data_IF_489186165442
#
_entry.id   IF_489186165442
#
_cell.length_a   1.000
_cell.length_b   1.000
_cell.length_c   1.000
_cell.angle_alpha   90.00
_cell.angle_beta   90.00
_cell.angle_gamma   90.00
#
_symmetry.space_group_name_H-M   'P 1'
#
loop_
_entity.id
_entity.type
_entity.pdbx_description
1 polymer ?
#
# COMPACT_ATOMS: atom_id res chain seq x y z
N UNK A 1 41.22 -45.15 -21.04
CA UNK A 1 41.97 -46.08 -21.87
C UNK A 1 41.08 -47.33 -21.44
N UNK A 2 40.52 -48.00 -22.18
CA UNK A 2 39.59 -49.46 -22.51
C UNK A 2 38.51 -49.46 -21.57
N UNK A 3 37.46 -49.31 -21.82
CA UNK A 3 36.81 -50.47 -22.63
C UNK A 3 36.66 -51.96 -22.40
N UNK A 4 35.12 -52.26 -22.41
CA UNK A 4 34.97 -53.40 -22.76
C UNK A 4 34.60 -54.94 -21.91
N UNK A 5 33.28 -55.46 -22.08
CA UNK A 5 33.47 -57.12 -22.32
C UNK A 5 32.66 -57.35 -21.02
N UNK A 6 31.72 -58.42 -20.58
CA UNK A 6 31.12 -59.35 -21.62
C UNK A 6 29.30 -59.43 -21.08
N UNK A 7 28.45 -59.86 -21.74
CA UNK A 7 27.25 -60.26 -21.51
C UNK A 7 27.12 -61.76 -21.46
N UNK A 8 26.14 -62.45 -20.42
CA UNK A 8 26.09 -63.80 -20.52
C UNK A 8 24.86 -64.06 -19.69
N UNK A 9 23.52 -64.57 -19.57
CA UNK A 9 22.75 -65.48 -20.89
C UNK A 9 21.14 -64.77 -20.90
N UNK A 10 20.52 -64.75 -21.95
CA UNK A 10 19.86 -66.11 -22.68
C UNK A 10 18.60 -66.87 -21.94
N UNK A 11 17.25 -67.05 -22.10
CA UNK A 11 16.36 -67.07 -23.05
C UNK A 11 15.12 -66.40 -22.15
N UNK A 12 13.90 -66.82 -22.91
CA UNK A 12 13.13 -66.71 -24.16
C UNK A 12 12.10 -65.81 -24.79
N UNK A 13 12.09 -65.93 -25.94
CA UNK A 13 10.54 -65.49 -26.74
C UNK A 13 8.98 -65.85 -26.10
N UNK A 14 8.50 -64.39 -25.50
CA UNK A 14 7.04 -64.90 -26.28
C UNK A 14 6.26 -63.33 -26.18
N UNK A 15 6.13 -63.23 -27.60
CA UNK A 15 5.19 -62.44 -28.08
C UNK A 15 4.16 -62.43 -28.29
N UNK A 16 3.08 -61.34 -27.07
CA UNK A 16 1.81 -61.47 -26.93
C UNK A 16 1.70 -59.57 -26.85
N UNK A 17 1.79 -59.06 -28.38
CA UNK A 17 0.79 -57.97 -28.17
C UNK A 17 -0.46 -58.18 -27.48
N UNK A 18 -1.10 -57.52 -26.37
CA UNK A 18 -2.60 -57.14 -26.34
C UNK A 18 -2.53 -55.64 -26.06
N UNK A 19 -2.71 -54.82 -27.15
CA UNK A 19 -3.14 -53.44 -26.81
C UNK A 19 -4.43 -53.29 -26.20
N UNK A 20 -4.79 -53.11 -25.20
CA UNK A 20 -5.76 -52.59 -24.71
C UNK A 20 -5.69 -51.79 -23.85
N UNK A 21 -5.71 -50.33 -24.45
CA UNK A 21 -6.13 -48.62 -23.83
C UNK A 21 -6.39 -48.91 -21.93
N UNK A 22 -5.83 -48.50 -21.61
CA UNK A 22 -5.81 -48.33 -19.82
C UNK A 22 -4.91 -47.19 -19.36
N UNK A 23 -4.86 -45.97 -20.12
CA UNK A 23 -3.54 -44.77 -19.31
C UNK A 23 -4.16 -45.01 -18.18
N UNK A 24 -4.01 -45.39 -16.84
CA UNK A 24 -3.94 -45.11 -15.45
C UNK A 24 -3.47 -43.14 -15.64
N UNK A 25 -4.96 -42.61 -15.58
CA UNK A 25 -4.74 -40.85 -14.91
C UNK A 25 -4.33 -41.44 -13.77
N UNK A 26 -3.23 -41.05 -12.88
CA UNK A 26 -2.91 -40.39 -11.77
C UNK A 26 -3.51 -38.76 -12.04
N UNK A 27 -5.27 -38.85 -11.58
CA UNK A 27 -5.56 -37.51 -10.78
C UNK A 27 -4.93 -37.20 -10.10
N UNK A 28 -3.85 -36.69 -9.98
CA UNK A 28 -3.45 -36.01 -8.20
C UNK A 28 -4.20 -34.48 -9.10
N UNK A 29 -5.69 -34.97 -7.67
CA UNK A 29 -6.46 -33.36 -7.37
C UNK A 29 -5.76 -32.04 -7.65
N UNK A 30 -6.00 -31.73 -8.77
CA UNK A 30 -6.34 -30.19 -9.41
C UNK A 30 -6.98 -29.66 -8.70
N UNK A 31 -6.47 -29.18 -7.67
CA UNK A 31 -6.79 -28.09 -6.76
C UNK A 31 -7.27 -27.26 -7.45
N UNK A 32 -8.85 -27.32 -7.43
CA UNK A 32 -9.34 -25.85 -8.46
C UNK A 32 -9.06 -25.09 -7.19
N UNK A 33 -8.51 -24.27 -7.86
CA UNK A 33 -8.27 -22.68 -7.24
C UNK A 33 -9.18 -21.91 -7.74
N UNK A 34 -10.02 -21.85 -6.59
CA UNK A 34 -10.88 -21.13 -6.67
C UNK A 34 -10.55 -19.61 -7.16
N UNK A 35 -11.20 -19.13 -8.34
CA UNK A 35 -10.91 -17.86 -9.01
C UNK A 35 -10.72 -17.21 -7.73
N UNK A 36 -9.83 -17.18 -7.44
CA UNK A 36 -9.24 -15.31 -6.56
C UNK A 36 -10.23 -14.43 -6.78
N UNK A 37 -11.35 -14.48 -5.76
CA UNK A 37 -12.45 -13.20 -5.50
C UNK A 37 -11.97 -11.60 -6.34
N UNK A 38 -11.94 -11.69 -7.09
CA UNK A 38 -11.76 -9.69 -7.83
C UNK A 38 -11.80 -9.50 -6.49
N UNK A 39 -10.94 -8.31 -6.41
CA UNK A 39 -11.40 -7.08 -5.33
C UNK A 39 -12.38 -6.00 -5.51
N UNK A 40 -13.29 -6.25 -4.79
CA UNK A 40 -14.11 -4.91 -4.95
C UNK A 40 -13.78 -3.45 -4.27
N UNK A 41 -14.86 -2.48 -4.47
CA UNK A 41 -14.71 -1.20 -4.12
C UNK A 41 -14.87 -1.41 -2.84
N UNK A 42 -15.91 -2.21 -2.38
CA UNK A 42 -16.09 -2.39 -0.91
C UNK A 42 -15.14 -2.56 -0.29
N UNK A 43 -14.28 -4.20 -0.90
CA UNK A 43 -13.43 -4.86 -0.44
C UNK A 43 -11.92 -3.63 0.55
N UNK A 44 -12.10 -2.69 -0.75
CA UNK A 44 -11.35 -1.47 -0.36
C UNK A 44 -11.80 -0.16 0.53
N UNK A 45 -13.18 -0.76 0.75
CA UNK A 45 -13.91 0.26 1.97
C UNK A 45 -14.63 1.70 1.00
N UNK A 46 -15.06 1.33 -0.22
CA UNK A 46 -15.44 2.14 -0.57
C UNK A 46 -17.24 2.13 -1.08
N UNK A 47 -18.25 2.38 -0.05
CA UNK A 47 -19.01 1.36 -0.26
C UNK A 47 -20.23 2.54 -0.93
N UNK A 48 -21.38 2.30 -1.48
CA UNK A 48 -22.40 2.98 -2.17
C UNK A 48 -22.10 3.86 -3.42
N UNK A 49 -21.15 2.81 -4.07
CA UNK A 49 -21.15 3.28 -5.45
C UNK A 49 -22.15 2.34 -6.26
N UNK A 50 -22.29 2.96 -7.69
CA UNK A 50 -23.39 2.64 -8.67
C UNK A 50 -22.68 0.86 -8.92
N UNK A 51 -23.81 -0.04 -8.94
CA UNK A 51 -23.42 -1.66 -9.40
C UNK A 51 -22.72 -1.61 -10.33
N UNK A 52 -23.00 -0.73 -11.23
CA UNK A 52 -22.37 -1.25 -12.90
C UNK A 52 -21.10 0.22 -12.55
N UNK A 53 -20.33 0.45 -11.57
CA UNK A 53 -19.29 1.04 -11.63
C UNK A 53 -17.98 0.24 -12.25
N UNK A 54 -17.05 0.28 -12.96
CA UNK A 54 -16.38 -0.54 -13.47
C UNK A 54 -15.37 -0.61 -12.22
N UNK A 55 -14.60 -1.63 -12.13
CA UNK A 55 -13.53 -2.65 -11.36
C UNK A 55 -12.11 -2.00 -12.23
N UNK A 56 -11.94 -1.95 -13.47
CA UNK A 56 -10.99 -1.99 -14.28
C UNK A 56 -9.47 -0.99 -13.38
N UNK A 57 -10.09 0.22 -12.70
CA UNK A 57 -9.05 0.54 -11.94
C UNK A 57 -8.57 0.16 -10.15
N UNK A 58 -9.27 -0.76 -9.89
CA UNK A 58 -8.33 -1.38 -8.83
C UNK A 58 -7.20 -2.32 -9.31
N UNK A 59 -6.68 -2.52 -10.88
CA UNK A 59 -5.95 -2.76 -10.87
C UNK A 59 -4.51 -2.05 -10.82
N UNK A 60 -5.11 -0.77 -10.93
CA UNK A 60 -4.21 0.10 -10.50
C UNK A 60 -3.55 0.40 -9.01
N UNK A 61 -4.83 -0.50 -8.14
CA UNK A 61 -4.34 -0.24 -6.84
C UNK A 61 -3.49 -1.26 -6.48
N UNK A 62 -4.21 -2.42 -7.05
CA UNK A 62 -3.37 -4.08 -7.00
C UNK A 62 -1.67 -3.50 -7.67
N UNK A 63 -1.70 -3.43 -8.76
CA UNK A 63 -0.30 -2.68 -8.89
C UNK A 63 0.59 -1.98 -7.93
N UNK A 64 -0.15 -1.02 -7.57
CA UNK A 64 1.13 -0.21 -6.91
C UNK A 64 0.84 -0.77 -5.12
N UNK A 65 0.14 -1.09 -4.90
CA UNK A 65 0.40 -2.71 -3.65
C UNK A 65 1.62 -2.94 -3.58
N UNK A 66 1.67 -4.14 -5.13
CA UNK A 66 2.83 -4.99 -5.26
C UNK A 66 3.79 -4.07 -5.98
N UNK A 67 4.32 -2.90 -6.45
CA UNK A 67 5.08 -2.17 -6.22
C UNK A 67 5.94 -1.62 -4.81
N UNK A 68 5.07 -1.46 -3.75
CA UNK A 68 6.12 -0.95 -2.69
C UNK A 68 7.31 -1.47 -2.57
N UNK A 69 8.12 -0.80 -2.11
CA UNK A 69 9.33 -0.85 -1.78
C UNK A 69 10.67 -0.13 -2.69
N UNK A 70 11.72 -0.59 -2.43
CA UNK A 70 12.81 0.26 -3.44
C UNK A 70 13.18 -1.18 -4.76
N UNK A 71 13.19 0.25 -5.69
CA UNK A 71 14.10 -0.13 -6.65
C UNK A 71 14.41 0.53 -8.04
N UNK A 72 15.63 -0.36 -8.24
CA UNK A 72 16.79 0.17 -9.34
C UNK A 72 16.11 1.25 -10.68
N UNK A 73 15.67 2.36 -11.11
CA UNK A 73 15.55 2.72 -12.48
C UNK A 73 16.31 3.99 -13.00
N UNK A 74 16.15 3.21 -14.36
CA UNK A 74 17.10 3.79 -15.54
C UNK A 74 16.35 5.10 -16.07
N UNK A 75 16.58 5.94 -15.93
CA UNK A 75 16.25 7.13 -17.05
C UNK A 75 16.94 7.33 -18.19
N UNK A 76 16.01 7.58 -19.56
CA UNK A 76 16.98 8.32 -20.44
C UNK A 76 16.38 9.94 -20.54
N UNK A 77 17.44 10.86 -20.54
CA UNK A 77 16.71 12.21 -21.48
C UNK A 77 17.92 12.76 -22.28
N UNK A 78 17.39 13.65 -22.76
CA UNK A 78 18.05 14.68 -23.51
C UNK A 78 18.75 15.48 -23.31
N UNK A 79 20.63 15.64 -23.22
CA UNK A 79 21.45 16.14 -22.61
C UNK A 79 21.65 17.11 -23.96
N UNK A 80 22.51 18.23 -23.80
CA UNK A 80 22.71 19.38 -24.93
C UNK A 80 23.31 19.15 -26.67
N UNK A 81 24.02 17.64 -26.16
CA UNK A 81 24.57 17.00 -27.17
C UNK A 81 24.13 15.42 -27.58
N UNK A 82 23.73 14.41 -26.99
CA UNK A 82 23.46 13.43 -26.62
C UNK A 82 22.99 13.05 -25.79
N UNK A 83 21.67 11.60 -25.59
CA UNK A 83 21.07 11.21 -24.78
C UNK A 83 21.87 10.51 -23.56
N UNK A 84 21.66 11.02 -22.45
CA UNK A 84 22.37 10.55 -21.31
C UNK A 84 21.29 9.75 -20.52
N UNK A 85 21.83 8.14 -20.14
CA UNK A 85 21.08 7.44 -19.43
C UNK A 85 21.71 7.81 -17.96
N UNK A 86 20.93 7.86 -16.82
CA UNK A 86 21.20 7.65 -15.51
C UNK A 86 20.61 7.12 -14.49
N UNK A 87 21.13 6.77 -13.45
CA UNK A 87 20.39 5.67 -13.07
C UNK A 87 19.95 6.48 -11.54
N UNK A 88 18.90 5.95 -11.20
CA UNK A 88 18.24 6.53 -9.72
C UNK A 88 17.29 5.12 -8.65
N UNK A 89 17.05 5.72 -7.96
CA UNK A 89 16.47 4.69 -6.81
C UNK A 89 15.06 5.80 -6.81
N UNK A 90 13.92 4.27 -7.24
CA UNK A 90 12.99 4.44 -7.33
C UNK A 90 11.93 4.15 -5.67
N UNK A 91 11.31 4.40 -4.95
CA UNK A 91 10.93 4.17 -3.45
C UNK A 91 9.51 4.41 -3.88
N UNK A 92 8.66 3.13 -3.23
CA UNK A 92 7.23 3.34 -3.27
C UNK A 92 6.31 2.76 -2.22
N UNK A 93 6.24 3.89 -1.59
CA UNK A 93 5.12 3.41 -0.12
C UNK A 93 3.89 4.17 -0.18
N UNK A 94 3.21 4.04 0.51
CA UNK A 94 1.93 4.10 1.19
C UNK A 94 0.97 2.73 0.92
N UNK A 95 -0.68 2.53 0.44
CA UNK A 95 -1.43 1.49 0.51
C UNK A 95 -2.42 1.68 0.15
N UNK A 96 -3.57 1.62 -0.57
CA UNK A 96 -5.19 1.31 -0.70
C UNK A 96 -5.58 1.03 0.82
N UNK A 97 -5.34 0.77 1.80
CA UNK A 97 -5.51 -0.20 3.02
C UNK A 97 -5.84 1.11 4.07
N UNK A 98 -5.32 2.38 4.18
CA UNK A 98 -5.31 3.42 5.17
C UNK A 98 -5.44 4.72 4.57
N UNK A 99 -6.25 5.42 5.50
CA UNK A 99 -6.53 6.71 5.21
C UNK A 99 -7.86 6.76 4.74
N UNK A 100 -8.46 8.03 4.16
CA UNK A 100 -9.53 8.29 4.09
C UNK A 100 -9.97 8.79 2.57
N UNK A 101 -8.39 8.77 1.73
CA UNK A 101 -8.02 8.56 0.48
C UNK A 101 -6.69 7.89 0.25
N UNK A 102 -7.41 6.72 -0.32
CA UNK A 102 -5.59 6.22 -1.12
C UNK A 102 -5.15 6.68 -1.27
N UNK A 103 -3.63 6.54 -0.79
CA UNK A 103 -2.28 7.38 -1.12
C UNK A 103 -0.96 6.78 -1.60
N UNK A 104 -0.10 6.85 -2.56
CA UNK A 104 1.05 6.33 -2.42
C UNK A 104 2.38 7.33 -3.07
N UNK A 105 3.18 7.47 -1.97
CA UNK A 105 4.45 8.26 -2.42
C UNK A 105 5.44 7.50 -3.06
N UNK A 106 5.74 7.87 -4.78
CA UNK A 106 6.80 7.08 -5.33
C UNK A 106 7.75 8.51 -5.29
N UNK A 107 9.00 7.89 -4.98
CA UNK A 107 9.91 9.04 -4.51
C UNK A 107 10.90 8.54 -5.60
N UNK A 108 11.65 9.29 -6.42
CA UNK A 108 12.52 9.30 -8.00
C UNK A 108 13.57 10.12 -7.08
N UNK A 109 15.03 9.46 -6.84
CA UNK A 109 16.29 10.09 -6.44
C UNK A 109 16.97 9.61 -7.26
N UNK A 110 18.18 10.95 -7.71
CA UNK A 110 19.56 10.42 -8.87
C UNK A 110 20.44 11.30 -8.53
N UNK A 111 21.58 11.00 -8.84
CA UNK A 111 22.03 9.17 -9.55
C UNK A 111 21.77 8.23 -8.35
N UNK A 112 21.76 7.30 -8.52
CA UNK A 112 21.39 6.26 -7.35
C UNK A 112 22.79 5.80 -6.40
N UNK A 113 23.88 6.57 -6.73
CA UNK A 113 24.96 6.58 -5.89
C UNK A 113 25.09 8.27 -5.52
N UNK A 114 24.95 8.80 -4.32
CA UNK A 114 25.01 10.10 -3.67
C UNK A 114 23.81 10.49 -4.65
N UNK A 115 22.86 10.77 -4.30
CA UNK A 115 21.69 11.29 -4.93
C UNK A 115 21.39 12.81 -4.59
N UNK A 116 21.51 13.70 -6.07
CA UNK A 116 21.80 14.92 -5.80
C UNK A 116 20.13 15.46 -6.32
N UNK A 117 19.32 14.97 -6.58
CA UNK A 117 17.90 15.57 -7.21
C UNK A 117 16.97 14.35 -6.90
N UNK A 118 15.92 14.82 -6.22
CA UNK A 118 14.37 14.13 -6.20
C UNK A 118 13.45 14.44 -6.66
N UNK A 119 12.28 13.75 -7.26
CA UNK A 119 10.78 13.84 -7.55
C UNK A 119 10.31 13.06 -6.66
N UNK A 120 9.15 13.91 -5.91
CA UNK A 120 8.22 13.22 -6.12
C UNK A 120 6.93 12.99 -6.30
N UNK A 121 6.27 11.87 -6.72
CA UNK A 121 5.20 11.87 -7.03
C UNK A 121 4.21 11.07 -5.79
N UNK A 122 3.03 12.08 -5.33
CA UNK A 122 1.70 11.78 -4.78
C UNK A 122 0.93 11.18 -5.09
N UNK A 123 0.49 9.91 -5.40
CA UNK A 123 -0.71 8.94 -6.30
C UNK A 123 -1.58 9.20 -5.39
N UNK A 124 -3.12 9.43 -5.42
CA UNK A 124 -4.35 8.83 -5.18
C UNK A 124 -5.38 8.86 -5.85
N UNK A 125 -6.13 7.58 -5.11
CA UNK A 125 -6.88 7.20 -5.80
C UNK A 125 -8.53 8.05 -4.73
N UNK A 126 -9.04 8.96 -5.80
CA UNK A 126 -10.42 9.61 -4.71
C UNK A 126 -11.64 9.35 -5.04
N UNK A 127 -12.64 8.44 -4.18
CA UNK A 127 -13.68 8.57 -4.58
C UNK A 127 -14.91 9.72 -4.65
N UNK A 128 -15.57 9.57 -5.92
CA UNK A 128 -16.34 10.52 -6.21
C UNK A 128 -18.08 9.73 -5.38
N UNK A 129 -18.75 10.32 -6.08
CA UNK A 129 -20.18 9.56 -5.96
C UNK A 129 -20.30 8.76 -7.18
N UNK A 130 -20.22 9.03 -8.02
CA UNK A 130 -20.04 7.63 -9.36
C UNK A 130 -19.03 7.50 -10.33
N UNK A 131 -18.09 7.93 -9.70
CA UNK A 131 -16.75 7.58 -9.98
C UNK A 131 -15.80 7.29 -9.23
N UNK A 132 -14.64 6.95 -9.71
CA UNK A 132 -12.77 6.74 -9.19
C UNK A 132 -12.30 8.25 -10.30
N UNK A 133 -11.92 9.80 -9.02
CA UNK A 133 -10.85 10.23 -9.87
C UNK A 133 -9.33 9.37 -9.50
N UNK A 134 -8.51 9.33 -10.25
CA UNK A 134 -6.81 9.31 -10.00
C UNK A 134 -5.75 10.44 -9.89
N UNK A 135 -5.37 10.94 -8.84
CA UNK A 135 -4.96 11.70 -8.94
C UNK A 135 -3.58 12.03 -8.83
N UNK A 136 -2.26 12.23 -9.31
CA UNK A 136 -1.31 12.60 -9.39
C UNK A 136 -0.90 13.91 -9.05
N UNK A 137 -0.17 14.33 -7.65
CA UNK A 137 0.79 15.39 -7.64
C UNK A 137 2.54 15.44 -7.92
N UNK A 138 3.05 15.83 -9.02
CA UNK A 138 4.59 15.69 -9.34
C UNK A 138 4.84 16.76 -8.20
N UNK A 139 6.08 16.75 -6.98
CA UNK A 139 6.46 17.47 -6.07
C UNK A 139 7.99 18.16 -6.65
N UNK A 140 8.54 18.54 -6.98
CA UNK A 140 9.69 18.84 -7.42
C UNK A 140 10.12 18.71 -9.25
N UNK A 141 11.17 18.74 -9.83
CA UNK A 141 12.76 18.53 -8.95
C UNK A 141 13.07 18.62 -8.10
N UNK A 142 13.52 18.72 -7.03
CA UNK A 142 14.10 18.82 -5.92
C UNK A 142 15.89 18.43 -5.74
N UNK A 143 16.40 19.97 -5.21
CA UNK A 143 17.82 19.23 -4.74
C UNK A 143 17.80 18.76 -3.51
N UNK A 144 18.57 17.63 -3.21
CA UNK A 144 18.67 16.85 -1.48
C UNK A 144 19.92 17.04 -1.50
N UNK A 145 20.15 16.88 0.07
CA UNK A 145 21.45 16.74 0.90
C UNK A 145 22.15 15.57 0.48
N UNK A 146 23.19 15.45 1.22
CA UNK A 146 24.44 14.17 1.00
C UNK A 146 23.52 12.84 1.55
N UNK A 147 22.68 13.26 2.30
CA UNK A 147 21.94 12.58 3.17
C UNK A 147 20.85 11.46 2.14
N UNK A 148 20.49 12.49 0.62
CA UNK A 148 19.76 11.84 0.30
C UNK A 148 18.71 12.45 0.44
N UNK A 149 18.15 13.44 1.59
CA UNK A 149 17.04 14.05 1.89
C UNK A 149 16.83 15.58 1.57
N UNK A 150 15.80 15.78 0.90
CA UNK A 150 15.66 17.40 0.75
C UNK A 150 15.22 18.27 2.28
N UNK A 151 15.84 19.29 2.16
CA UNK A 151 15.44 20.17 3.11
C UNK A 151 14.14 20.82 3.12
N UNK A 152 13.65 21.36 4.72
CA UNK A 152 12.75 21.78 4.35
C UNK A 152 12.24 22.61 3.94
N UNK A 153 13.22 23.16 3.64
CA UNK A 153 12.93 25.04 2.99
C UNK A 153 12.55 24.62 1.24
N UNK A 154 13.46 23.79 1.22
CA UNK A 154 13.64 22.89 -0.43
C UNK A 154 12.29 22.24 -0.63
N UNK A 155 11.51 21.62 0.16
CA UNK A 155 10.62 21.03 0.12
C UNK A 155 8.84 21.94 0.26
N UNK A 156 9.22 23.33 0.94
CA UNK A 156 8.26 24.01 1.38
C UNK A 156 8.42 25.08 -0.53
N UNK A 157 9.66 25.12 -1.14
CA UNK A 157 9.53 25.60 -2.54
C UNK A 157 9.00 25.11 -3.59
N UNK A 158 9.45 23.72 -3.26
CA UNK A 158 9.01 22.88 -4.80
C UNK A 158 7.81 23.30 -5.31
N UNK A 159 8.51 23.06 -6.63
CA UNK A 159 6.87 23.46 -7.67
C UNK A 159 6.30 22.29 -7.44
N UNK A 160 4.76 22.18 -7.60
CA UNK A 160 3.71 21.13 -7.16
C UNK A 160 2.99 21.24 -8.96
N UNK A 161 3.05 19.83 -9.51
CA UNK A 161 2.02 19.80 -10.70
C UNK A 161 0.97 19.13 -10.41
N UNK A 162 -0.05 19.34 -10.65
CA UNK A 162 -1.11 18.64 -10.50
C UNK A 162 -1.46 17.83 -11.69
N UNK A 163 -1.80 16.56 -11.96
CA UNK A 163 -2.42 15.20 -12.99
C UNK A 163 -3.43 15.17 -12.62
N UNK A 164 -4.54 14.88 -14.08
CA UNK A 164 -5.65 13.77 -13.92
C UNK A 164 -5.02 12.71 -14.24
N UNK A 165 -5.11 11.31 -14.01
CA UNK A 165 -5.11 10.18 -14.71
C UNK A 165 -6.03 9.40 -15.13
N UNK A 166 -6.29 9.09 -16.46
CA UNK A 166 -6.72 8.09 -17.31
C UNK A 166 -6.61 6.49 -17.36
N UNK A 167 -6.90 5.62 -16.70
CA UNK A 167 -6.47 4.78 -17.53
C UNK A 167 -7.21 3.69 -18.23
N UNK A 168 -5.94 3.48 -18.96
CA UNK A 168 -6.24 2.30 -20.02
C UNK A 168 -6.11 0.65 -19.74
N UNK A 169 -6.56 0.12 -19.26
CA UNK A 169 -6.57 -1.84 -18.61
C UNK A 169 -6.14 -2.36 -20.19
N UNK A 170 -6.36 -2.13 -21.38
CA UNK A 170 -5.48 -2.88 -22.36
C UNK A 170 -4.01 -2.95 -22.95
N UNK A 171 -3.95 -1.48 -22.36
CA UNK A 171 -2.46 -1.08 -22.14
C UNK A 171 -2.21 -0.98 -20.81
N UNK A 172 -2.50 -1.15 -19.79
CA UNK A 172 -2.03 -0.98 -18.78
C UNK A 172 -1.18 0.14 -18.12
N UNK A 173 -2.04 1.38 -18.59
CA UNK A 173 -1.33 2.54 -19.16
C UNK A 173 -2.30 3.60 -17.92
N UNK A 174 -1.97 4.92 -17.27
CA UNK A 174 -2.59 5.91 -17.27
C UNK A 174 -1.35 6.92 -17.77
N UNK A 175 -2.37 7.21 -18.48
CA UNK A 175 -2.51 9.00 -18.91
C UNK A 175 -2.60 9.96 -18.34
N UNK A 176 -1.32 10.91 -17.89
CA UNK A 176 -1.01 11.90 -17.02
C UNK A 176 -1.62 12.97 -18.05
N UNK A 177 -2.76 13.76 -17.69
CA UNK A 177 -2.61 15.37 -18.01
C UNK A 177 -2.84 16.25 -17.26
N UNK A 178 -2.29 17.35 -17.22
CA UNK A 178 -1.83 18.33 -16.43
C UNK A 178 -3.43 19.11 -16.18
N UNK A 179 -3.73 19.03 -15.44
CA UNK A 179 -5.19 19.77 -15.04
C UNK A 179 -4.92 20.73 -13.69
N UNK A 180 -5.86 21.96 -13.84
CA UNK A 180 -6.31 22.58 -12.48
C UNK A 180 -6.87 21.83 -11.28
N UNK A 181 -6.30 22.08 -10.16
CA UNK A 181 -6.95 21.49 -8.98
C UNK A 181 -7.99 21.42 -8.54
N UNK A 182 -8.94 20.53 -8.16
CA UNK A 182 -10.41 20.78 -7.26
C UNK A 182 -10.56 21.64 -6.58
N UNK A 183 -11.82 22.49 -6.62
CA UNK A 183 -11.29 23.43 -5.20
C UNK A 183 -11.94 22.67 -4.20
N UNK A 184 -10.79 23.00 -3.15
CA UNK A 184 -11.12 22.33 -1.79
C UNK A 184 -9.98 21.77 -1.02
N UNK A 185 -8.88 21.32 -2.20
CA UNK A 185 -8.04 20.47 -1.70
C UNK A 185 -7.11 21.19 -0.84
N UNK A 186 -6.71 20.92 0.42
CA UNK A 186 -5.78 21.94 1.68
C UNK A 186 -4.54 21.98 0.82
N UNK A 187 -4.40 22.76 -0.04
CA UNK A 187 -3.06 23.40 -0.81
C UNK A 187 -3.10 24.47 -0.15
N UNK A 188 -2.03 25.39 0.71
CA UNK A 188 -1.83 26.79 1.00
C UNK A 188 -1.01 27.27 0.12
N UNK A 189 -1.16 27.71 -1.19
CA UNK A 189 -0.60 28.30 -2.01
C UNK A 189 -1.23 29.30 -2.60
N UNK A 190 -0.93 30.63 -1.71
CA UNK A 190 -0.55 31.89 -2.94
C UNK A 190 0.19 31.86 -3.59
N UNK A 191 -0.84 31.58 -5.15
CA UNK A 191 0.51 31.98 -6.77
C UNK A 191 -0.69 32.15 -7.31
N UNK A 192 -0.04 33.46 -8.21
CA UNK A 192 -1.55 34.05 -8.99
C UNK A 192 -2.28 33.23 -10.22
N UNK A 193 -3.40 33.10 -9.96
CA UNK A 193 -4.66 32.85 -11.20
C UNK A 193 -3.96 33.02 -12.73
N UNK A 194 -3.06 33.26 -12.91
CA UNK A 194 -2.53 33.99 -14.12
C UNK A 194 -1.53 33.31 -15.17
N UNK A 195 -2.25 31.83 -15.66
CA UNK A 195 -0.99 31.62 -16.77
C UNK A 195 -1.94 30.05 -16.96
N UNK A 196 -3.28 29.89 -17.11
CA UNK A 196 -3.82 28.58 -17.58
C UNK A 196 -3.16 27.56 -18.98
N UNK A 197 -2.52 26.94 -19.52
CA UNK A 197 -2.70 25.91 -20.44
C UNK A 197 -2.51 24.88 -20.54
N UNK A 198 -3.57 24.14 -21.30
CA UNK A 198 -3.29 22.99 -21.59
C UNK A 198 -1.38 22.39 -21.89
N UNK A 199 -0.24 22.22 -20.69
CA UNK A 199 0.65 21.74 -20.82
C UNK A 199 0.72 20.45 -20.40
N UNK A 200 1.38 19.45 -21.75
CA UNK A 200 1.88 18.55 -20.90
C UNK A 200 1.40 16.97 -20.84
N UNK A 201 0.99 16.13 -21.23
CA UNK A 201 0.78 14.43 -21.17
C UNK A 201 1.61 13.86 -21.12
N UNK A 202 1.72 12.56 -20.34
CA UNK A 202 2.80 11.44 -20.25
C UNK A 202 2.28 10.14 -19.74
N UNK A 203 2.62 9.67 -19.78
CA UNK A 203 2.15 7.80 -19.45
C UNK A 203 3.16 7.15 -18.11
N UNK A 204 1.97 6.66 -17.78
CA UNK A 204 3.07 5.33 -16.68
C UNK A 204 2.47 4.33 -17.31
N UNK A 205 3.50 3.45 -17.40
CA UNK A 205 2.52 1.98 -17.50
C UNK A 205 3.12 0.81 -16.05
N UNK A 206 2.11 0.49 -15.46
CA UNK A 206 1.81 -0.56 -14.33
C UNK A 206 1.79 -2.20 -14.64
N UNK A 207 2.80 -2.68 -14.43
CA UNK A 207 3.14 -4.29 -14.50
C UNK A 207 2.50 -4.62 -13.72
N UNK A 208 1.72 -5.77 -13.82
CA UNK A 208 1.48 -7.22 -12.63
C UNK A 208 1.84 -7.09 -12.05
N UNK A 209 3.35 -7.17 -12.11
CA UNK A 209 4.52 -7.33 -10.62
C UNK A 209 4.91 -6.09 -9.95
N UNK A 210 4.20 -5.23 -10.48
CA UNK A 210 4.73 -3.69 -9.32
C UNK A 210 5.57 -2.95 -10.43
N UNK A 211 6.34 -3.31 -11.30
CA UNK A 211 7.18 -2.57 -12.12
C UNK A 211 6.48 -1.43 -12.68
N UNK A 212 6.72 0.02 -12.46
CA UNK A 212 6.44 0.99 -12.91
C UNK A 212 7.82 1.43 -14.21
N UNK A 213 6.82 1.76 -15.40
CA UNK A 213 7.75 2.53 -16.39
C UNK A 213 7.21 3.87 -16.86
N UNK A 214 7.71 5.12 -16.68
CA UNK A 214 7.24 6.15 -16.99
C UNK A 214 7.47 6.77 -18.33
N UNK A 215 6.98 7.27 -19.03
CA UNK A 215 7.11 7.47 -20.89
C UNK A 215 6.68 8.93 -21.06
N UNK A 216 7.35 9.99 -22.17
CA UNK A 216 7.11 10.96 -22.28
C UNK A 216 7.19 11.82 -21.19
N UNK A 217 7.79 12.10 -20.07
CA UNK A 217 7.58 13.01 -19.18
C UNK A 217 9.04 14.32 -18.65
N UNK A 218 8.83 15.19 -18.52
CA UNK A 218 9.49 16.50 -18.91
C UNK A 218 10.09 16.67 -17.02
N UNK A 219 10.68 15.76 -16.32
CA UNK A 219 11.04 16.47 -14.98
C UNK A 219 11.72 18.04 -14.97
N UNK A 220 12.97 18.09 -15.91
CA UNK A 220 14.25 19.18 -15.65
C UNK A 220 13.36 19.84 -16.91
N UNK A 221 13.47 21.17 -17.26
CA UNK A 221 13.43 21.95 -18.51
C UNK A 221 15.13 22.22 -18.69
N UNK A 222 15.47 21.99 -19.84
CA UNK A 222 16.63 21.60 -20.50
C UNK A 222 17.41 20.55 -19.54
N UNK A 223 16.89 19.35 -18.81
CA UNK A 223 17.59 18.21 -18.61
C UNK A 223 17.12 17.09 -19.13
N UNK A 224 17.65 16.03 -18.63
CA UNK A 224 17.11 14.65 -19.57
C UNK A 224 15.24 14.81 -19.63
N UNK A 225 14.50 14.60 -20.47
CA UNK A 225 13.66 14.17 -20.51
C UNK A 225 13.12 12.70 -20.39
N UNK A 226 12.87 12.49 -19.28
CA UNK A 226 12.19 10.98 -18.37
C UNK A 226 11.76 9.91 -19.21
N UNK A 227 12.16 9.28 -20.13
CA UNK A 227 11.31 7.63 -20.14
C UNK A 227 12.39 6.90 -19.45
N UNK A 228 11.60 6.62 -18.64
CA UNK A 228 13.06 5.36 -17.13
C UNK A 228 11.56 4.53 -16.94
N UNK A 229 12.14 3.18 -16.75
CA UNK A 229 12.07 2.04 -16.11
C UNK A 229 12.11 1.45 -15.12
N UNK A 230 11.52 1.09 -13.79
CA UNK A 230 11.70 0.24 -13.01
C UNK A 230 12.60 -0.95 -13.69
N UNK A 231 13.98 -1.11 -12.98
CA UNK A 231 14.93 -2.37 -13.76
C UNK A 231 14.86 -3.67 -12.95
N UNK A 232 15.46 -2.92 -11.35
CA UNK A 232 15.28 -4.59 -10.55
C UNK A 232 14.71 -4.08 -9.24
N UNK A 233 14.26 -4.89 -8.42
CA UNK A 233 13.99 -5.07 -7.54
C UNK A 233 14.79 -4.64 -6.51
N UNK A 234 14.92 -4.20 -5.45
CA UNK A 234 16.40 -4.07 -4.55
C UNK A 234 16.01 -4.46 -3.32
N UNK A 235 14.61 -4.04 -2.87
CA UNK A 235 14.08 -4.49 -1.52
C UNK A 235 13.17 -6.07 -1.50
N UNK A 236 12.98 -7.02 -0.88
CA UNK A 236 12.46 -7.90 -0.38
C UNK A 236 10.61 -7.35 -0.94
N UNK A 237 10.03 -7.84 -1.73
CA UNK A 237 8.40 -7.51 -2.25
C UNK A 237 8.21 -7.56 -0.80
N UNK A 238 7.33 -6.66 -0.07
CA UNK A 238 6.33 -6.82 1.09
C UNK A 238 5.48 -7.41 0.92
N UNK A 239 5.26 -8.24 1.78
CA UNK A 239 4.63 -9.83 1.61
C UNK A 239 3.20 -8.95 1.79
N UNK A 240 2.15 -9.57 0.86
CA UNK A 240 0.63 -8.91 0.65
C UNK A 240 -0.19 -9.32 1.71
N UNK A 241 -0.56 -8.87 2.73
CA UNK A 241 -1.43 -9.09 3.95
C UNK A 241 -3.33 -8.76 3.69
N UNK A 242 -3.78 -9.61 2.57
CA UNK A 242 -5.19 -9.49 2.65
C UNK A 242 -5.81 -8.53 4.00
N UNK A 243 -5.86 -7.90 3.73
CA UNK A 243 -6.15 -6.39 4.47
C UNK A 243 -7.82 -6.14 3.99
N UNK A 244 -8.90 -6.02 4.14
CA UNK A 244 -10.13 -5.92 3.56
C UNK A 244 -11.13 -4.54 4.83
N UNK A 245 -11.57 -3.53 4.03
CA UNK A 245 -12.57 -3.43 5.51
C UNK A 245 -13.33 -3.62 5.26
N UNK A 246 -14.31 -2.81 6.62
CA UNK A 246 -15.97 -3.51 6.96
C UNK A 246 -15.70 -4.91 7.13
N UNK A 247 -14.83 -5.72 7.60
CA UNK A 247 -14.54 -7.02 7.63
C UNK A 247 -13.91 -7.20 8.93
N UNK A 248 -14.17 -8.37 9.35
CA UNK A 248 -13.39 -8.99 10.89
C UNK A 248 -12.12 -9.58 9.88
N UNK A 249 -11.03 -9.45 10.43
CA UNK A 249 -9.51 -9.91 10.04
C UNK A 249 -9.05 -10.43 11.03
N UNK A 250 -8.57 -12.00 11.29
CA UNK A 250 -8.01 -12.53 12.63
C UNK A 250 -6.93 -13.05 12.19
N UNK A 251 -5.85 -12.32 12.96
CA UNK A 251 -4.13 -12.56 13.84
C UNK A 251 -4.05 -13.21 14.86
N UNK A 252 -3.47 -14.79 14.54
CA UNK A 252 -2.76 -15.31 16.29
C UNK A 252 -2.33 -14.10 17.15
N UNK A 253 -1.32 -13.49 16.25
CA UNK A 253 -0.67 -12.82 17.05
C UNK A 253 0.37 -11.15 16.22
N UNK A 254 0.79 -10.28 17.16
CA UNK A 254 1.38 -9.41 16.48
C UNK A 254 2.07 -9.69 15.28
N UNK A 255 2.94 -10.61 15.67
CA UNK A 255 3.98 -10.70 14.36
C UNK A 255 3.04 -11.03 12.94
N UNK A 256 2.04 -11.50 12.69
CA UNK A 256 1.61 -12.07 12.33
C UNK A 256 0.48 -10.69 10.64
N UNK A 257 1.08 -9.53 11.76
CA UNK A 257 0.63 -8.29 11.04
C UNK A 257 2.05 -7.75 10.15
N UNK A 258 1.38 -7.49 8.97
CA UNK A 258 2.92 -6.88 8.11
C UNK A 258 2.60 -5.33 8.02
N UNK A 259 1.38 -4.59 8.38
CA UNK A 259 1.39 -3.22 8.36
C UNK A 259 1.19 -3.04 9.49
N UNK A 260 3.04 -1.89 9.08
CA UNK A 260 3.16 -1.23 9.98
C UNK A 260 2.41 0.15 10.85
N UNK A 261 1.32 0.40 9.80
CA UNK A 261 0.66 1.72 10.76
C UNK A 261 -0.49 1.07 11.40
N UNK A 262 -0.91 -0.25 11.37
CA UNK A 262 -1.44 -1.31 12.48
C UNK A 262 -0.69 -1.54 13.76
N UNK A 263 0.27 -1.96 13.30
CA UNK A 263 1.54 -2.49 14.40
C UNK A 263 2.01 -1.45 15.54
N UNK A 264 1.54 0.20 14.92
CA UNK A 264 2.27 1.60 15.77
C UNK A 264 1.20 1.12 17.26
N UNK A 265 -0.10 1.20 17.04
CA UNK A 265 -0.79 1.15 17.96
C UNK A 265 -1.48 -0.25 18.59
N UNK A 266 -0.72 -0.78 18.22
CA UNK A 266 -0.92 -2.31 18.87
C UNK A 266 0.45 -2.98 19.92
N UNK A 267 0.18 -3.69 21.18
CA UNK A 267 0.86 -3.55 21.85
C UNK A 267 2.02 -5.50 21.10
N UNK A 268 3.01 -5.36 21.30
CA UNK A 268 3.65 -6.31 20.47
C UNK A 268 3.03 -8.05 20.86
N UNK A 269 3.59 -7.61 22.19
CA UNK A 269 2.55 -9.03 23.06
C UNK A 269 1.25 -9.67 23.07
N UNK A 270 0.15 -8.56 22.28
CA UNK A 270 -1.04 -9.00 21.54
C UNK A 270 -0.88 -10.20 20.54
N UNK A 271 -1.83 -10.89 21.31
CA UNK A 271 -2.62 -12.35 20.84
C UNK A 271 -4.14 -12.07 20.62
N UNK A 272 -4.19 -13.41 19.72
CA UNK A 272 -5.81 -13.59 19.39
C UNK A 272 -6.57 -11.81 18.97
N UNK A 273 -6.39 -11.56 17.91
CA UNK A 273 -5.80 -9.95 17.13
C UNK A 273 -7.31 -10.15 16.44
N UNK A 274 -8.74 -9.60 16.66
CA UNK A 274 -9.16 -9.05 15.74
C UNK A 274 -9.07 -7.56 15.34
N UNK A 275 -8.85 -7.61 13.93
CA UNK A 275 -8.84 -6.31 12.66
C UNK A 275 -10.15 -5.71 12.12
N UNK A 276 -10.82 -4.77 12.35
CA UNK A 276 -11.73 -4.17 11.77
C UNK A 276 -11.34 -2.42 11.09
N UNK A 277 -11.46 -3.16 9.83
CA UNK A 277 -10.92 -1.54 9.19
C UNK A 277 -11.74 -0.80 8.60
N UNK A 278 -11.63 0.56 9.00
CA UNK A 278 -12.31 1.31 8.23
C UNK A 278 -11.73 2.66 7.47
N UNK A 279 -12.61 3.42 6.85
CA UNK A 279 -11.72 4.62 5.97
C UNK A 279 -10.73 5.51 6.67
N UNK A 280 -11.25 5.79 7.86
CA UNK A 280 -11.39 6.37 8.92
C UNK A 280 -10.29 6.13 10.12
N UNK A 281 -9.84 4.55 10.25
CA UNK A 281 -9.50 4.50 11.34
C UNK A 281 -9.39 2.99 11.62
N UNK A 282 -9.55 1.95 12.40
CA UNK A 282 -9.46 0.84 12.26
C UNK A 282 -9.98 0.44 14.56
N UNK A 283 -10.85 -0.68 14.31
CA UNK A 283 -11.10 -1.43 15.74
C UNK A 283 -10.14 -2.19 15.47
N UNK A 284 -9.99 -2.78 17.00
CA UNK A 284 -9.35 -4.11 17.36
C UNK A 284 -9.66 -4.33 18.23
N UNK A 285 -9.62 -5.99 18.80
CA UNK A 285 -9.64 -6.33 19.54
C UNK A 285 -8.96 -7.57 19.80
N UNK A 286 -8.08 -7.15 21.29
CA UNK A 286 -7.06 -8.54 21.74
C UNK A 286 -6.80 -9.09 22.85
N UNK A 287 -6.03 -10.09 23.20
CA UNK A 287 -5.64 -10.12 24.50
C UNK A 287 -4.34 -10.26 24.81
N UNK A 288 -4.01 -9.23 26.03
CA UNK A 288 -2.76 -8.76 26.16
C UNK A 288 -2.94 -8.58 28.36
N UNK A 289 -1.70 -8.76 28.74
CA UNK A 289 -1.59 -8.93 29.98
C UNK A 289 -1.75 -7.05 30.00
N UNK A 290 -1.86 -6.86 31.77
CA UNK A 290 -1.87 -5.20 32.31
C UNK A 290 -0.65 -4.32 32.19
N UNK A 291 0.21 -5.15 32.39
CA UNK A 291 1.40 -5.05 32.42
C UNK A 291 2.26 -4.40 31.10
N UNK A 292 1.91 -5.54 30.01
CA UNK A 292 1.82 -5.15 29.03
C UNK A 292 1.14 -4.24 28.37
N UNK A 293 0.07 -4.00 28.53
CA UNK A 293 -0.74 -3.09 28.02
C UNK A 293 -0.13 -1.32 28.60
N UNK A 294 0.21 -1.11 29.78
CA UNK A 294 0.22 0.33 30.48
C UNK A 294 1.95 0.19 29.67
N UNK A 295 2.84 -0.63 29.78
CA UNK A 295 4.39 -0.13 29.24
C UNK A 295 4.28 0.11 27.65
N UNK A 296 3.08 -0.58 26.73
CA UNK A 296 2.94 -0.38 25.61
C UNK A 296 2.45 1.12 25.42
N UNK A 297 1.47 1.79 25.99
CA UNK A 297 1.10 3.23 26.45
C UNK A 297 2.06 4.03 26.46
N UNK A 298 2.87 3.48 27.87
CA UNK A 298 4.15 4.73 28.25
C UNK A 298 5.19 4.90 26.85
N UNK A 299 5.27 3.70 26.17
CA UNK A 299 6.36 3.21 25.37
C UNK A 299 5.88 4.61 24.14
N UNK A 300 4.22 4.02 23.55
CA UNK A 300 3.87 4.52 22.62
C UNK A 300 3.64 6.50 22.46
N UNK A 301 3.21 7.01 23.44
CA UNK A 301 2.85 8.13 23.80
C UNK A 301 3.72 9.21 24.52
N UNK A 302 4.48 8.57 25.60
CA UNK A 302 5.30 8.82 26.71
C UNK A 302 4.41 8.52 27.64
N UNK A 303 5.16 8.61 28.88
CA UNK A 303 4.56 7.96 30.23
C UNK A 303 3.81 10.14 30.47
N UNK A 304 2.68 9.95 31.12
CA UNK A 304 1.70 11.16 31.12
C UNK A 304 1.01 11.72 29.78
N UNK A 305 1.54 11.59 28.74
CA UNK A 305 0.78 12.19 27.71
C UNK A 305 -0.59 11.39 26.93
N UNK A 306 -0.77 10.22 27.55
CA UNK A 306 -1.97 9.40 28.00
C UNK A 306 -2.73 9.57 28.81
N UNK A 307 -3.89 9.80 28.53
CA UNK A 307 -5.16 9.84 29.65
C UNK A 307 -5.62 8.28 29.98
N UNK A 308 -5.66 7.69 31.26
CA UNK A 308 -6.34 7.23 32.04
C UNK A 308 -8.06 7.86 32.26
N UNK A 309 -8.73 7.06 31.75
CA UNK A 309 -9.96 7.79 31.77
C UNK A 309 -11.06 6.55 32.87
N UNK A 310 -12.23 6.87 32.92
CA UNK A 310 -13.44 6.05 33.41
C UNK A 310 -13.47 4.92 33.26
N UNK A 311 -13.99 3.82 34.13
CA UNK A 311 -14.55 2.53 33.81
C UNK A 311 -16.32 3.39 33.14
N UNK A 312 -15.65 2.11 31.89
CA UNK A 312 -17.34 2.10 30.99
C UNK A 312 -18.27 1.35 31.31
N UNK A 313 -19.46 1.56 30.80
CA UNK A 313 -20.05 0.15 31.19
C UNK A 313 -20.59 -0.23 29.93
N UNK A 314 -21.06 -1.15 30.35
CA UNK A 314 -21.52 -2.44 28.91
C UNK A 314 -22.53 -1.76 28.11
N UNK A 315 -23.58 -0.61 28.28
CA UNK A 315 -24.58 -0.01 27.70
C UNK A 315 -23.39 0.87 26.84
N UNK A 316 -22.58 1.29 27.42
CA UNK A 316 -20.94 2.23 26.57
C UNK A 316 -20.49 1.44 25.47
N UNK A 317 -20.01 0.51 25.89
CA UNK A 317 -19.09 -0.20 24.91
C UNK A 317 -19.90 -0.86 23.63
N UNK A 318 -21.51 -1.52 24.50
CA UNK A 318 -22.30 -2.09 23.09
C UNK A 318 -22.78 -1.10 22.35
N UNK A 319 -22.51 0.13 22.64
CA UNK A 319 -23.08 1.42 22.13
C UNK A 319 -22.25 1.16 20.77
N UNK A 320 -20.91 1.67 21.39
CA UNK A 320 -19.68 2.00 19.94
C UNK A 320 -19.41 0.78 19.85
N UNK A 321 -19.57 -0.33 20.28
CA UNK A 321 -18.91 -1.56 19.12
C UNK A 321 -20.29 -2.41 18.53
N UNK A 322 -21.37 -2.17 18.62
CA UNK A 322 -22.20 -2.67 18.09
C UNK A 322 -22.43 -3.16 16.95
N UNK A 323 -21.75 -2.22 16.12
CA UNK A 323 -21.90 -2.84 14.41
C UNK A 323 -20.68 -3.62 14.02
N UNK A 324 -19.73 -4.02 14.81
CA UNK A 324 -18.54 -5.16 14.80
C UNK A 324 -19.29 -6.08 15.59
N UNK A 325 -20.43 -6.50 15.90
CA UNK A 325 -20.86 -7.82 17.08
C UNK A 325 -19.90 -7.80 18.22
N UNK A 326 -19.46 -7.42 18.79
CA UNK A 326 -18.43 -7.75 19.47
C UNK A 326 -19.09 -7.35 21.04
N UNK A 327 -18.30 -8.32 22.25
CA UNK A 327 -19.41 -8.61 23.45
C UNK A 327 -18.67 -7.25 23.73
N UNK A 328 -19.67 -6.83 24.55
CA UNK A 328 -18.91 -5.38 25.77
C UNK A 328 -18.42 -5.97 27.30
N UNK A 329 -17.13 -5.55 27.28
CA UNK A 329 -16.28 -5.67 28.65
C UNK A 329 -16.67 -5.23 29.35
N UNK A 330 -16.90 -6.60 30.53
CA UNK A 330 -17.46 -6.24 32.26
C UNK A 330 -16.72 -5.03 32.54
N UNK A 331 -15.51 -4.99 32.74
CA UNK A 331 -14.73 -4.41 33.66
C UNK A 331 -13.79 -3.13 32.89
N UNK A 332 -14.52 -2.59 31.70
CA UNK A 332 -13.67 -1.69 30.95
C UNK A 332 -13.04 -0.18 31.55
N UNK A 333 -11.98 -0.16 31.53
CA UNK A 333 -11.87 1.32 31.93
C UNK A 333 -11.05 1.82 30.69
N UNK A 334 -11.39 3.32 30.17
CA UNK A 334 -10.71 4.20 28.66
C UNK A 334 -9.72 4.68 29.03
N UNK A 335 -8.32 4.62 28.14
CA UNK A 335 -7.48 5.17 27.79
C UNK A 335 -7.51 5.80 26.40
N UNK A 336 -7.36 7.18 26.95
CA UNK A 336 -7.19 7.93 25.46
C UNK A 336 -5.64 8.53 24.89
N UNK A 337 -5.25 8.55 23.70
CA UNK A 337 -4.03 9.24 23.40
C UNK A 337 -3.99 10.50 23.28
N UNK A 338 -2.78 11.43 23.44
CA UNK A 338 -2.82 12.89 23.06
C UNK A 338 -3.93 12.79 21.94
N UNK A 339 -4.34 14.15 21.74
CA UNK A 339 -5.58 14.84 20.58
C UNK A 339 -4.49 15.35 19.84
N UNK A 340 -4.18 14.89 18.75
CA UNK A 340 -3.36 15.41 17.04
C UNK A 340 -3.96 16.66 16.69
N UNK A 341 -2.70 17.54 15.96
CA UNK A 341 -3.26 18.58 15.79
C UNK A 341 -4.55 18.51 14.65
N UNK A 342 -4.25 17.58 13.97
CA UNK A 342 -5.29 17.36 12.81
C UNK A 342 -7.02 16.71 14.16
N UNK A 343 -7.38 16.42 15.03
CA UNK A 343 -8.21 15.87 15.50
C UNK A 343 -7.82 14.42 15.72
N UNK A 344 -6.68 13.90 15.10
CA UNK A 344 -6.73 12.12 15.50
C UNK A 344 -6.63 12.32 16.95
N UNK A 345 -7.17 10.83 17.44
CA UNK A 345 -7.16 9.92 18.64
C UNK A 345 -7.02 8.88 18.87
N UNK A 346 -6.40 7.96 19.16
CA UNK A 346 -6.84 6.45 19.16
C UNK A 346 -7.39 5.92 21.61
N UNK A 347 -8.51 5.88 21.19
CA UNK A 347 -9.10 5.74 22.90
C UNK A 347 -8.87 3.83 22.75
N UNK A 348 -8.65 3.12 24.01
CA UNK A 348 -8.32 1.75 24.28
C UNK A 348 -9.60 1.74 25.76
N UNK A 349 -10.12 0.57 25.20
CA UNK A 349 -11.05 -0.40 26.82
C UNK A 349 -10.34 -0.92 26.89
N UNK A 350 -9.91 -0.89 28.17
CA UNK A 350 -8.77 -1.86 28.58
C UNK A 350 -9.72 -2.92 29.85
N UNK A 351 -10.00 -4.34 29.89
CA UNK A 351 -10.60 -5.21 31.37
C UNK A 351 -9.28 -6.13 31.78
N UNK A 352 -8.89 -5.38 32.71
CA UNK A 352 -7.67 -6.36 33.24
C UNK A 352 -7.63 -7.62 33.88
N UNK A 353 -9.39 -8.05 34.57
CA UNK A 353 -9.37 -9.29 35.00
C UNK A 353 -9.61 -10.19 33.90
N UNK A 354 -10.16 -9.89 32.79
CA UNK A 354 -10.21 -10.69 31.62
C UNK A 354 -8.79 -10.81 30.28
N UNK A 355 -8.14 -9.69 30.67
CA UNK A 355 -6.96 -9.34 30.13
C UNK A 355 -6.77 -9.10 28.75
N UNK A 356 -8.30 -8.19 28.14
CA UNK A 356 -8.58 -8.07 26.79
C UNK A 356 -8.94 -6.35 26.95
N UNK A 357 -8.55 -5.67 25.81
CA UNK A 357 -8.04 -4.24 25.09
C UNK A 357 -9.08 -4.90 23.49
N UNK A 358 -10.26 -3.44 24.02
CA UNK A 358 -10.88 -3.10 22.72
C UNK A 358 -10.09 -1.48 22.37
N UNK A 359 -9.34 -1.31 20.44
CA UNK A 359 -9.02 -0.31 20.44
C UNK A 359 -9.90 0.64 19.44
N UNK A 360 -10.22 1.58 19.28
CA UNK A 360 -10.52 2.47 18.06
C UNK A 360 -9.37 3.81 17.77
N UNK A 361 -8.50 3.23 16.72
CA UNK A 361 -7.87 4.43 16.42
C UNK A 361 -8.37 4.94 15.26
N UNK A 362 -8.90 6.33 15.35
CA UNK A 362 -8.30 7.09 14.42
C UNK A 362 -7.72 7.90 13.17
N UNK A 363 -7.65 7.56 11.91
CA UNK A 363 -6.86 7.96 11.07
C UNK A 363 -7.44 9.44 10.08
N UNK A 364 -6.91 10.56 10.47
CA UNK A 364 -7.51 11.99 9.87
C UNK A 364 -5.86 12.36 8.95
#
# INVERSE_FOLDING_TARGET
MNLRIQLKHIASFAITAVVLTGSITTDLFAQETTPESQLTWSDLGFDGFPENLSTDEIEVVESLNRGRGEWTFEMTGQGPEKTQSVQGKLEIQGSAKFGMIPGWGLTLNWPIENPENMVQYAWMIVPEKDKIEIMLFQIGPIKVGSDGKPTKDAMMKAQRKPFRGIWNPARRTVLWQEKELPKGLPVKTKQDESEIKEKGSFEMVLQSNGEITIQNHTLVSNGPGISGKATARISKPLAEEKLYFNKDIHFATFSDILEPHIKRFLPPNAVNITLYLQRNGHFANYKVSEEDFINFLNVLWEKDKWEKGKAVSKTEMAKQFQKLGWDPLENAISYSSPIQPNGAMTNYYFDAKAGIAYENTGYW
#
